data_IF_575182060549
#
_entry.id   IF_575182060549
#
_cell.length_a   1.000
_cell.length_b   1.000
_cell.length_c   1.000
_cell.angle_alpha   90.00
_cell.angle_beta   90.00
_cell.angle_gamma   90.00
#
_symmetry.space_group_name_H-M   'P 1'
#
loop_
_entity.id
_entity.type
_entity.pdbx_description
1 polymer ?
#
# COMPACT_ATOMS: atom_id res chain seq x y z
N UNK A 1 -66.21 -3.59 -11.33
CA UNK A 1 -64.87 -3.89 -11.92
C UNK A 1 -63.75 -2.30 -12.22
N UNK A 2 -64.07 -1.96 -12.71
CA UNK A 2 -63.21 -0.13 -12.54
C UNK A 2 -62.30 -0.05 -11.38
N UNK A 3 -62.82 -0.47 -10.57
CA UNK A 3 -62.57 0.14 -9.26
C UNK A 3 -61.41 -1.31 -8.63
N UNK A 4 -61.51 -1.42 -9.10
CA UNK A 4 -59.88 -3.02 -8.69
C UNK A 4 -59.32 -2.88 -9.25
N UNK A 5 -59.15 -2.64 -10.41
CA UNK A 5 -57.90 -1.38 -11.49
C UNK A 5 -57.43 -0.51 -10.55
N UNK A 6 -57.96 0.10 -10.13
CA UNK A 6 -57.52 1.38 -9.43
C UNK A 6 -56.66 1.21 -8.58
N UNK A 7 -57.35 0.20 -7.53
CA UNK A 7 -56.43 -0.18 -6.11
C UNK A 7 -55.01 -1.09 -6.67
N UNK A 8 -55.20 -2.27 -7.44
CA UNK A 8 -54.26 -3.00 -8.79
C UNK A 8 -52.91 -1.46 -9.71
N UNK A 9 -53.07 -0.82 -9.34
CA UNK A 9 -52.74 0.53 -10.12
C UNK A 9 -51.81 0.64 -8.94
N UNK A 10 -52.13 1.24 -7.82
CA UNK A 10 -51.60 2.14 -6.81
C UNK A 10 -50.80 1.15 -6.13
N UNK A 11 -51.24 -0.27 -5.91
CA UNK A 11 -50.51 -1.22 -5.17
C UNK A 11 -49.33 -1.30 -6.56
N UNK A 12 -49.40 -1.60 -7.31
CA UNK A 12 -48.11 -1.46 -8.52
C UNK A 12 -47.12 -0.25 -8.26
N UNK A 13 -47.57 0.86 -8.03
CA UNK A 13 -46.72 1.61 -8.08
C UNK A 13 -45.97 2.42 -6.71
N UNK A 14 -46.37 1.73 -5.38
CA UNK A 14 -46.00 1.73 -4.34
C UNK A 14 -44.75 0.58 -4.52
N UNK A 15 -44.88 -0.77 -4.73
CA UNK A 15 -44.18 -1.94 -5.33
C UNK A 15 -42.93 -1.14 -6.05
N UNK A 16 -43.28 -0.42 -7.41
CA UNK A 16 -42.07 -0.04 -7.69
C UNK A 16 -41.44 1.12 -7.30
N UNK A 17 -42.15 1.76 -6.57
CA UNK A 17 -41.50 3.36 -5.64
C UNK A 17 -40.92 2.64 -4.53
N UNK A 18 -40.95 1.38 -3.72
CA UNK A 18 -40.28 0.89 -2.99
C UNK A 18 -39.09 0.25 -3.20
N UNK A 19 -39.26 -0.18 -4.71
CA UNK A 19 -38.10 -1.33 -5.37
C UNK A 19 -36.78 -0.30 -5.58
N UNK A 20 -37.28 0.74 -6.21
CA UNK A 20 -36.84 1.77 -7.13
C UNK A 20 -35.56 2.76 -6.05
N UNK A 21 -36.20 2.79 -4.18
CA UNK A 21 -35.35 3.36 -3.47
C UNK A 21 -34.25 2.23 -3.02
N UNK A 22 -34.32 1.36 -2.98
CA UNK A 22 -33.31 -0.19 -2.32
C UNK A 22 -32.08 0.13 -3.46
N UNK A 23 -32.49 0.09 -4.92
CA UNK A 23 -31.71 -0.16 -5.88
C UNK A 23 -30.72 1.35 -5.86
N UNK A 24 -31.32 2.14 -5.49
CA UNK A 24 -30.25 3.67 -5.75
C UNK A 24 -29.47 3.23 -3.84
N UNK A 25 -29.91 2.89 -3.18
CA UNK A 25 -28.95 2.90 -1.95
C UNK A 25 -27.91 1.78 -2.06
N UNK A 26 -28.26 0.73 -2.68
CA UNK A 26 -27.38 -0.35 -3.10
C UNK A 26 -26.50 -0.25 -4.08
N UNK A 27 -26.73 0.73 -5.12
CA UNK A 27 -25.58 1.03 -5.49
C UNK A 27 -24.71 2.09 -5.07
N UNK A 28 -25.02 2.67 -3.94
CA UNK A 28 -24.43 3.81 -3.50
C UNK A 28 -23.44 3.19 -2.41
N UNK A 29 -23.75 2.31 -1.94
CA UNK A 29 -22.82 1.24 -0.69
C UNK A 29 -22.14 0.17 -1.39
N UNK A 30 -22.58 -0.01 -2.88
CA UNK A 30 -21.29 -0.57 -3.81
C UNK A 30 -20.26 0.08 -4.32
N UNK A 31 -20.87 1.53 -4.90
CA UNK A 31 -19.01 1.97 -5.25
C UNK A 31 -18.45 2.80 -4.39
N UNK A 32 -19.21 2.80 -3.15
CA UNK A 32 -18.09 3.57 -1.97
C UNK A 32 -17.12 1.76 -1.55
N UNK A 33 -17.47 0.69 -1.60
CA UNK A 33 -16.70 -0.50 -1.67
C UNK A 33 -15.72 -0.40 -2.05
N UNK A 34 -16.11 -0.37 -3.77
CA UNK A 34 -15.31 0.08 -4.95
C UNK A 34 -14.47 0.91 -4.81
N UNK A 35 -14.69 1.63 -4.28
CA UNK A 35 -13.75 3.10 -3.72
C UNK A 35 -12.62 3.06 -2.98
N UNK A 36 -13.18 2.20 -2.06
CA UNK A 36 -12.65 2.18 -0.94
C UNK A 36 -11.54 0.96 -1.61
N UNK A 37 -11.56 -0.04 -2.05
CA UNK A 37 -11.28 -1.16 -2.41
C UNK A 37 -9.73 -0.40 -3.45
N UNK A 38 -10.34 0.58 -4.39
CA UNK A 38 -9.70 0.99 -5.44
C UNK A 38 -8.23 2.13 -4.32
N UNK A 39 -8.63 2.68 -3.19
CA UNK A 39 -7.84 3.62 -2.93
C UNK A 39 -6.59 2.87 -2.18
N UNK A 40 -7.23 1.55 -1.69
CA UNK A 40 -6.72 -0.30 -0.64
C UNK A 40 -5.72 -0.56 -1.95
N UNK A 41 -5.95 -0.65 -3.21
CA UNK A 41 -5.14 -1.11 -4.23
C UNK A 41 -3.88 -0.05 -4.50
N UNK A 42 -4.34 1.31 -4.50
CA UNK A 42 -3.14 2.03 -4.85
C UNK A 42 -2.50 2.69 -3.61
N UNK A 43 -2.77 2.10 -2.38
CA UNK A 43 -1.54 1.78 -1.11
C UNK A 43 -0.78 0.96 -1.23
N UNK A 44 -1.50 -0.19 -1.85
CA UNK A 44 -0.32 -1.33 -2.41
C UNK A 44 0.19 -1.40 -3.27
N UNK A 45 0.32 -0.89 -4.36
CA UNK A 45 1.11 -0.58 -5.58
C UNK A 45 2.26 0.03 -5.46
N UNK A 46 2.44 1.53 -4.03
CA UNK A 46 2.55 2.04 -3.46
C UNK A 46 3.84 1.41 -2.86
N UNK A 47 3.58 0.62 -1.60
CA UNK A 47 4.28 -0.07 -0.65
C UNK A 47 4.83 -1.41 -1.21
N UNK A 48 4.44 -2.04 -2.41
CA UNK A 48 5.05 -3.14 -3.61
C UNK A 48 5.90 -2.03 -4.32
N UNK A 49 5.93 -0.79 -4.52
CA UNK A 49 6.77 -0.14 -5.62
C UNK A 49 8.32 0.42 -4.39
N UNK A 50 7.61 0.54 -3.42
CA UNK A 50 9.06 0.93 -2.35
C UNK A 50 9.60 -0.25 -1.86
N UNK A 51 8.88 -1.53 -1.45
CA UNK A 51 9.58 -3.22 -1.08
C UNK A 51 10.78 -3.44 -2.62
N UNK A 52 9.76 -3.29 -4.03
CA UNK A 52 11.08 -3.52 -5.45
C UNK A 52 12.07 -2.61 -5.23
N UNK A 53 12.10 -1.33 -4.95
CA UNK A 53 13.07 -0.21 -4.90
C UNK A 53 14.43 -0.51 -3.45
N UNK A 54 13.53 -0.72 -2.52
CA UNK A 54 14.86 -1.71 -1.31
C UNK A 54 15.39 -2.71 -1.50
N UNK A 55 14.65 -3.43 -2.34
CA UNK A 55 15.56 -4.83 -3.15
C UNK A 55 16.86 -4.00 -3.99
N UNK A 56 16.44 -3.55 -4.63
CA UNK A 56 17.60 -3.10 -5.87
C UNK A 56 18.42 -2.48 -5.08
N UNK A 57 18.25 -1.38 -3.66
CA UNK A 57 19.14 -0.71 -3.25
C UNK A 57 19.90 -1.39 -2.11
N UNK A 58 19.46 -2.65 -2.02
CA UNK A 58 19.84 -3.75 -1.08
C UNK A 58 21.04 -4.63 -2.08
N UNK A 59 20.81 -5.22 -3.10
CA UNK A 59 21.55 -5.27 -4.26
C UNK A 59 22.95 -4.92 -4.43
N UNK A 60 22.48 -3.20 -4.77
CA UNK A 60 23.51 -2.52 -5.22
C UNK A 60 24.49 -2.41 -3.75
N UNK A 61 24.01 -2.14 -2.99
CA UNK A 61 24.81 -2.11 -1.81
C UNK A 61 25.77 -3.52 -1.34
N UNK A 62 25.08 -4.56 -1.00
CA UNK A 62 25.54 -6.09 -0.84
C UNK A 62 26.64 -6.24 -2.10
N UNK A 63 26.79 -5.81 -3.34
CA UNK A 63 28.16 -5.65 -4.17
C UNK A 63 29.44 -4.83 -3.72
N UNK A 64 29.02 -3.78 -3.18
CA UNK A 64 30.08 -2.88 -2.34
C UNK A 64 30.57 -2.50 -0.83
N UNK A 65 29.58 -3.25 0.55
CA UNK A 65 29.70 -3.28 1.76
C UNK A 65 29.32 -4.46 2.00
N UNK A 66 29.66 -5.74 1.44
CA UNK A 66 29.42 -7.44 2.14
C UNK A 66 29.48 -7.33 3.78
N UNK A 67 30.60 -6.29 3.83
CA UNK A 67 30.68 -6.42 5.85
C UNK A 67 29.95 -6.05 6.16
N UNK A 68 28.34 -5.37 5.64
CA UNK A 68 27.57 -4.61 6.48
C UNK A 68 26.48 -5.68 6.82
N UNK A 69 26.81 -6.87 7.05
CA UNK A 69 25.51 -8.20 7.55
C UNK A 69 24.92 -7.56 8.54
N UNK A 70 24.89 -6.74 9.40
CA UNK A 70 23.85 -6.56 10.41
C UNK A 70 23.21 -5.56 9.66
N UNK A 71 23.40 -4.72 8.80
CA UNK A 71 22.54 -3.49 8.33
C UNK A 71 21.53 -4.39 7.18
N UNK A 72 22.48 -5.32 6.56
CA UNK A 72 21.18 -5.89 5.62
C UNK A 72 20.57 -7.21 6.19
N UNK A 73 20.95 -7.61 7.39
CA UNK A 73 20.06 -8.22 8.22
C UNK A 73 18.82 -7.46 8.80
N UNK A 74 18.77 -5.89 8.86
CA UNK A 74 17.88 -5.16 9.14
C UNK A 74 16.71 -4.99 8.41
N UNK A 75 17.42 -4.80 7.13
CA UNK A 75 16.79 -4.33 6.11
C UNK A 75 15.87 -5.46 5.32
N UNK A 76 16.18 -7.05 5.49
CA UNK A 76 15.23 -8.04 4.89
C UNK A 76 14.54 -8.27 6.15
N UNK A 77 14.72 -8.45 7.31
CA UNK A 77 13.90 -8.26 8.51
C UNK A 77 12.29 -7.32 8.29
N UNK A 78 12.70 -5.72 7.75
CA UNK A 78 11.71 -5.43 8.06
C UNK A 78 11.09 -5.48 6.53
N UNK A 79 11.78 -5.90 5.32
CA UNK A 79 10.86 -6.45 3.93
C UNK A 79 10.20 -7.75 4.49
N UNK A 80 10.70 -8.71 5.36
CA UNK A 80 9.89 -9.64 5.91
C UNK A 80 8.31 -9.54 6.15
N UNK A 81 8.55 -8.59 7.11
CA UNK A 81 7.48 -7.56 7.72
C UNK A 81 6.27 -7.24 6.80
N UNK A 82 6.98 -6.88 5.94
CA UNK A 82 6.25 -5.96 5.06
C UNK A 82 5.17 -6.86 3.99
N UNK A 83 6.09 -8.61 3.66
CA UNK A 83 5.63 -9.38 2.78
C UNK A 83 4.65 -10.13 3.69
N UNK A 84 4.63 -10.18 4.89
CA UNK A 84 4.10 -11.24 5.90
C UNK A 84 2.72 -10.26 6.14
N UNK A 85 2.22 -9.25 6.18
CA UNK A 85 1.84 -8.31 6.38
C UNK A 85 -0.10 -8.64 5.41
N UNK A 86 -0.82 -9.47 5.71
CA UNK A 86 -2.14 -9.77 4.84
C UNK A 86 -3.32 -8.61 5.35
N UNK A 87 -3.61 -7.40 6.31
CA UNK A 87 -4.62 -6.59 6.83
C UNK A 87 -3.69 -5.55 6.54
N UNK A 88 -4.66 -4.71 6.08
CA UNK A 88 -4.36 -2.78 6.30
C UNK A 88 -3.64 -2.39 7.47
N UNK A 89 -4.24 -2.81 8.51
CA UNK A 89 -3.80 -2.33 10.40
C UNK A 89 -1.69 -3.15 9.90
N UNK A 90 -1.40 -4.60 9.81
CA UNK A 90 -0.55 -5.03 9.70
C UNK A 90 0.15 -4.47 8.12
N UNK A 91 -0.38 -3.73 7.43
CA UNK A 91 0.60 -3.11 6.48
C UNK A 91 0.62 -1.96 6.61
N UNK A 92 0.05 -0.82 7.06
CA UNK A 92 0.63 0.52 8.07
C UNK A 92 1.67 0.01 9.16
N UNK A 93 1.20 -0.59 10.22
CA UNK A 93 2.38 -1.14 10.85
C UNK A 93 3.77 -1.53 10.56
N UNK A 94 3.55 -2.45 9.43
CA UNK A 94 4.90 -2.73 8.47
C UNK A 94 5.63 -1.90 8.22
N UNK A 95 5.07 -0.42 7.03
CA UNK A 95 5.15 0.49 6.80
C UNK A 95 5.80 1.47 7.50
N UNK A 96 5.22 1.47 9.08
CA UNK A 96 5.94 2.26 9.84
C UNK A 96 7.21 1.64 10.42
N UNK A 97 7.43 0.44 10.68
CA UNK A 97 8.51 -0.17 10.92
C UNK A 97 9.40 -0.26 10.12
N UNK A 98 9.32 -0.33 8.25
CA UNK A 98 10.09 0.21 7.68
C UNK A 98 10.49 1.82 7.64
N UNK A 99 9.57 2.81 8.02
CA UNK A 99 10.19 4.12 7.69
C UNK A 99 10.66 4.38 9.53
N UNK A 100 10.90 3.59 10.04
CA UNK A 100 11.74 3.87 11.68
C UNK A 100 12.96 3.17 11.22
N UNK A 101 12.67 1.58 10.57
CA UNK A 101 14.27 1.13 9.76
C UNK A 101 14.51 2.35 8.77
N UNK A 102 14.05 2.95 8.40
CA UNK A 102 15.03 3.81 7.09
C UNK A 102 14.79 5.09 7.25
N UNK A 103 13.71 5.74 8.51
CA UNK A 103 13.84 7.36 8.29
C UNK A 103 14.09 8.05 10.04
N UNK A 104 14.34 6.51 10.74
CA UNK A 104 14.59 7.30 12.03
C UNK A 104 15.85 6.94 12.13
N UNK A 105 16.66 5.71 11.83
CA UNK A 105 18.01 4.91 12.30
C UNK A 105 18.81 4.78 11.26
N UNK A 106 17.83 4.24 9.73
CA UNK A 106 18.78 4.12 9.00
C UNK A 106 19.05 5.18 7.95
N UNK A 107 18.63 6.24 7.66
CA UNK A 107 19.02 6.85 6.87
C UNK A 107 20.29 7.89 7.94
N UNK A 108 20.51 7.82 9.04
CA UNK A 108 21.43 8.19 10.01
C UNK A 108 22.60 7.04 9.71
N UNK A 109 22.23 5.64 9.85
CA UNK A 109 23.49 4.69 9.61
C UNK A 109 23.82 4.94 8.07
N UNK A 110 22.79 4.84 7.42
CA UNK A 110 23.26 4.73 5.63
C UNK A 110 24.18 6.19 4.88
N UNK A 111 23.77 7.18 6.28
CA UNK A 111 24.82 8.28 6.02
C UNK A 111 26.21 7.88 6.63
N UNK A 112 26.29 7.43 7.40
CA UNK A 112 27.53 6.16 8.20
C UNK A 112 28.20 5.39 7.05
N UNK A 113 27.61 4.52 6.38
CA UNK A 113 27.94 3.74 5.62
C UNK A 113 28.06 4.02 4.13
N UNK A 114 27.63 5.43 4.20
CA UNK A 114 28.43 6.10 2.21
C UNK A 114 28.78 6.80 3.00
N UNK A 115 29.50 7.24 4.53
CA UNK A 115 30.79 7.83 4.23
C UNK A 115 32.45 6.57 4.68
N UNK A 116 31.88 5.99 4.93
CA UNK A 116 32.59 4.94 5.52
C UNK A 116 33.14 3.96 3.66
N UNK A 117 31.98 4.38 2.87
CA UNK A 117 32.06 3.77 1.30
C UNK A 117 31.95 4.41 0.36
N UNK A 118 33.09 5.59 0.30
CA UNK A 118 32.79 6.43 -0.23
C UNK A 118 32.15 5.70 -2.47
N UNK A 119 32.72 5.08 -2.52
CA UNK A 119 32.35 4.49 -3.57
C UNK A 119 30.55 3.55 -3.98
N UNK A 120 30.09 3.85 -3.16
CA UNK A 120 28.34 4.07 -2.85
C UNK A 120 27.92 5.09 -3.23
N UNK A 121 28.68 6.48 -2.95
CA UNK A 121 28.42 7.95 -3.22
C UNK A 121 28.52 8.36 -4.08
N UNK A 122 29.68 7.60 -5.20
CA UNK A 122 29.50 8.05 -6.15
C UNK A 122 29.13 6.86 -7.56
N UNK A 123 28.36 5.89 -6.44
CA UNK A 123 27.32 4.76 -7.38
C UNK A 123 25.80 5.24 -7.95
N UNK A 124 25.57 5.57 -9.58
CA UNK A 124 24.82 6.07 -9.93
C UNK A 124 23.02 5.39 -9.48
N UNK A 125 23.20 4.04 -9.76
CA UNK A 125 22.30 3.13 -9.14
C UNK A 125 21.93 3.36 -7.55
N UNK A 126 22.39 3.70 -6.71
CA UNK A 126 22.27 4.00 -4.99
C UNK A 126 21.86 5.43 -5.33
N UNK A 127 22.17 6.13 -5.77
CA UNK A 127 21.95 7.72 -5.87
C UNK A 127 20.33 8.03 -6.63
N UNK A 128 20.10 7.51 -7.64
CA UNK A 128 19.06 7.15 -8.71
C UNK A 128 17.61 6.72 -7.17
N UNK A 129 18.40 5.27 -6.55
CA UNK A 129 17.28 4.72 -5.69
C UNK A 129 17.07 5.35 -4.19
N UNK A 130 17.55 6.91 -3.62
CA UNK A 130 17.64 7.62 -2.78
C UNK A 130 16.71 8.54 -3.28
N UNK A 131 17.00 9.44 -4.76
CA UNK A 131 16.06 10.24 -5.43
C UNK A 131 14.69 9.92 -5.50
N UNK A 132 14.55 8.57 -5.56
CA UNK A 132 13.01 7.98 -6.08
C UNK A 132 12.41 7.71 -4.55
#
# INVERSE_FOLDING_TARGET
MKRGWIWLAVVAVIVMMVVGQFSGNYNKLVAADQGVKQRWAQVDNQLQRRNDLIGNLVETVKGTAFQEQQVFGDIANARAQMAGAKTPAERTAAAQAMDQALGGGALSRLLVVVENYPQLKSNEAFMQLMDE
#
